data_IF_129524996878
#
_entry.id   IF_129524996878
#
_cell.length_a   1.000
_cell.length_b   1.000
_cell.length_c   1.000
_cell.angle_alpha   90.00
_cell.angle_beta   90.00
_cell.angle_gamma   90.00
#
_symmetry.space_group_name_H-M   'P 1'
#
loop_
_entity.id
_entity.type
_entity.pdbx_description
1 polymer ?
#
# COMPACT_ATOMS: atom_id res chain seq x y z
N UNK A 1 -3.50 14.65 -26.10
CA UNK A 1 -1.84 13.91 -26.11
C UNK A 1 -2.02 13.44 -27.18
N UNK A 2 -0.38 14.19 -27.95
CA UNK A 2 -0.54 14.13 -29.39
C UNK A 2 0.10 13.15 -30.06
N UNK A 3 0.46 13.09 -31.47
CA UNK A 3 0.27 11.81 -32.06
C UNK A 3 1.77 10.73 -31.77
N UNK A 4 2.49 11.74 -31.09
CA UNK A 4 4.13 11.25 -30.95
C UNK A 4 4.04 10.52 -29.44
N UNK A 5 2.84 10.96 -28.53
CA UNK A 5 3.16 10.10 -27.37
C UNK A 5 1.92 8.67 -27.34
N UNK A 6 1.39 9.29 -29.16
CA UNK A 6 0.90 7.86 -28.71
C UNK A 6 1.20 6.40 -29.49
N UNK A 7 2.38 6.90 -30.28
CA UNK A 7 3.48 6.24 -31.26
C UNK A 7 4.53 5.69 -30.04
N UNK A 8 4.92 6.38 -29.47
CA UNK A 8 5.76 5.95 -28.33
C UNK A 8 4.70 4.92 -27.29
N UNK A 9 3.90 5.46 -27.00
CA UNK A 9 3.13 4.30 -26.10
C UNK A 9 2.51 2.90 -26.67
N UNK A 10 2.52 3.15 -27.79
CA UNK A 10 2.25 1.51 -29.21
C UNK A 10 3.52 1.52 -28.89
N UNK A 11 4.53 1.78 -29.22
CA UNK A 11 5.64 0.88 -29.44
C UNK A 11 6.25 0.35 -28.17
N UNK A 12 6.29 0.84 -26.79
CA UNK A 12 6.32 0.54 -25.64
C UNK A 12 5.32 -0.43 -25.19
N UNK A 13 3.96 -0.59 -25.35
CA UNK A 13 2.89 -2.02 -25.39
C UNK A 13 3.89 -2.95 -26.37
N UNK A 14 4.28 -2.79 -27.24
CA UNK A 14 4.70 -4.03 -28.38
C UNK A 14 6.19 -4.21 -27.88
N UNK A 15 6.73 -3.56 -27.17
CA UNK A 15 8.28 -3.85 -27.26
C UNK A 15 7.63 -4.96 -25.43
N UNK A 16 6.82 -4.61 -24.89
CA UNK A 16 6.75 -5.03 -23.56
C UNK A 16 5.99 -6.42 -23.77
N UNK A 17 5.18 -6.25 -24.23
CA UNK A 17 4.63 -7.88 -24.80
C UNK A 17 5.02 -8.67 -25.84
N UNK A 18 6.66 -8.32 -26.33
CA UNK A 18 7.64 -9.40 -26.98
C UNK A 18 8.79 -9.26 -25.56
N UNK A 19 8.89 -8.75 -24.91
CA UNK A 19 9.52 -9.47 -23.71
C UNK A 19 8.86 -10.16 -22.47
N UNK A 20 7.55 -10.29 -22.58
CA UNK A 20 6.56 -11.43 -21.74
C UNK A 20 6.94 -12.63 -22.05
N UNK A 21 7.12 -13.30 -23.92
CA UNK A 21 7.10 -13.68 -25.11
C UNK A 21 8.81 -14.89 -24.56
N UNK A 22 9.41 -13.95 -24.22
CA UNK A 22 10.85 -14.52 -24.29
C UNK A 22 11.11 -14.84 -22.66
N UNK A 23 10.30 -14.59 -21.91
CA UNK A 23 10.34 -14.62 -20.68
C UNK A 23 9.73 -16.07 -19.62
N UNK A 24 9.57 -16.75 -21.03
CA UNK A 24 8.78 -18.09 -20.60
C UNK A 24 10.38 -19.04 -20.15
N UNK A 25 10.53 -19.04 -18.89
CA UNK A 25 11.22 -19.99 -17.94
C UNK A 25 12.18 -19.73 -17.14
N UNK A 26 11.85 -19.98 -16.11
CA UNK A 26 12.51 -21.07 -15.40
C UNK A 26 11.47 -20.85 -14.35
N UNK A 27 10.50 -21.49 -13.76
CA UNK A 27 9.43 -21.70 -12.84
C UNK A 27 10.90 -22.19 -11.63
N UNK A 28 11.32 -21.60 -11.18
CA UNK A 28 11.99 -21.60 -9.77
C UNK A 28 11.09 -21.53 -8.75
N UNK A 29 10.29 -22.19 -7.88
CA UNK A 29 9.42 -22.07 -7.27
C UNK A 29 10.16 -21.77 -5.82
N UNK A 30 10.69 -20.67 -5.45
CA UNK A 30 11.01 -20.20 -4.30
C UNK A 30 9.72 -19.22 -3.83
N UNK A 31 9.61 -20.22 -2.83
CA UNK A 31 8.20 -19.74 -2.12
C UNK A 31 8.75 -18.58 -1.02
N UNK A 32 8.20 -17.27 -1.67
CA UNK A 32 8.98 -16.39 -1.35
C UNK A 32 8.76 -16.43 0.25
N UNK A 33 9.86 -16.46 1.28
CA UNK A 33 9.89 -16.55 2.55
C UNK A 33 8.71 -15.46 3.28
N UNK A 34 8.38 -14.41 2.96
CA UNK A 34 7.64 -13.04 3.06
C UNK A 34 6.26 -12.93 2.30
N UNK A 35 6.14 -14.34 1.76
CA UNK A 35 4.67 -14.22 1.06
C UNK A 35 3.81 -15.82 1.90
N UNK A 36 4.92 -16.56 2.02
CA UNK A 36 4.56 -17.52 3.00
C UNK A 36 3.92 -17.99 4.59
N UNK A 37 3.15 -18.55 5.00
CA UNK A 37 3.26 -19.13 6.20
C UNK A 37 1.95 -18.24 7.11
N UNK A 38 2.86 -17.35 8.10
CA UNK A 38 2.63 -16.18 8.95
C UNK A 38 2.56 -14.99 8.05
N UNK A 39 3.33 -14.73 7.08
CA UNK A 39 3.44 -13.74 6.36
C UNK A 39 2.46 -13.67 5.01
N UNK A 40 1.37 -14.78 4.99
CA UNK A 40 0.84 -14.71 3.85
C UNK A 40 -0.67 -13.12 4.02
N UNK A 41 -0.09 -12.42 2.64
CA UNK A 41 -0.82 -11.45 2.54
C UNK A 41 -2.19 -11.53 3.01
N UNK A 42 -2.95 -10.08 3.90
CA UNK A 42 -4.54 -10.47 3.97
C UNK A 42 -4.94 -9.66 2.75
N UNK A 43 -6.11 -10.36 1.85
CA UNK A 43 -6.50 -10.23 0.87
C UNK A 43 -7.59 -9.80 0.59
N UNK A 44 -8.00 -9.48 2.24
CA UNK A 44 -9.89 -8.77 2.17
C UNK A 44 -9.61 -7.57 3.38
N UNK A 45 -10.47 -6.86 3.06
CA UNK A 45 -10.81 -5.59 4.77
C UNK A 45 -12.23 -6.52 4.98
N UNK A 46 -11.79 -6.95 6.58
CA UNK A 46 -12.89 -7.26 7.26
C UNK A 46 -13.41 -6.84 8.52
N UNK A 47 -15.00 -6.52 8.78
CA UNK A 47 -15.16 -6.09 10.25
C UNK A 47 -15.55 -7.10 10.87
N UNK A 48 -15.17 -8.00 11.74
CA UNK A 48 -15.43 -8.37 13.33
C UNK A 48 -16.05 -8.34 14.32
N UNK A 49 -17.41 -8.54 14.52
CA UNK A 49 -17.83 -8.05 16.16
C UNK A 49 -18.08 -9.33 16.85
N UNK A 50 -16.97 -9.27 18.27
CA UNK A 50 -17.57 -10.14 19.38
C UNK A 50 -18.15 -9.55 20.25
N UNK A 51 -18.75 -10.02 20.65
CA UNK A 51 -19.52 -10.04 21.70
C UNK A 51 -18.84 -10.76 23.26
N UNK A 52 -18.91 -9.87 24.72
CA UNK A 52 -18.04 -10.92 25.40
C UNK A 52 -18.96 -9.97 27.07
N UNK A 53 -18.96 -10.89 28.19
CA UNK A 53 -19.31 -10.84 28.96
C UNK A 53 -18.50 -10.61 30.02
N UNK A 54 -17.24 -10.34 29.73
CA UNK A 54 -15.82 -10.03 30.63
C UNK A 54 -15.67 -9.01 31.18
N UNK A 55 -15.60 -9.06 32.68
CA UNK A 55 -15.92 -7.72 33.28
C UNK A 55 -14.65 -7.21 33.57
N UNK A 56 -13.36 -7.96 33.34
CA UNK A 56 -11.92 -7.70 32.62
C UNK A 56 -11.97 -6.28 31.76
N UNK A 57 -12.53 -6.47 30.69
CA UNK A 57 -12.75 -5.69 29.80
C UNK A 57 -13.33 -4.12 30.20
N UNK A 58 -13.76 -3.99 30.80
CA UNK A 58 -14.86 -2.77 31.56
C UNK A 58 -13.63 -1.73 32.26
N UNK A 59 -11.96 -2.22 32.45
CA UNK A 59 -10.97 -0.88 32.63
C UNK A 59 -10.38 -0.31 31.34
N UNK A 60 -10.80 -1.15 30.05
CA UNK A 60 -10.50 -0.48 29.03
C UNK A 60 -10.90 0.03 27.85
N UNK A 61 -12.07 0.31 28.36
CA UNK A 61 -13.22 0.77 27.50
C UNK A 61 -13.14 1.56 26.67
N UNK A 62 -14.12 2.41 25.59
CA UNK A 62 -13.97 3.17 25.13
C UNK A 62 -11.92 3.06 24.05
N UNK A 63 -11.44 2.25 24.37
CA UNK A 63 -10.10 2.63 23.66
C UNK A 63 -9.74 1.61 22.46
N UNK A 64 -9.03 2.37 21.86
CA UNK A 64 -8.50 2.07 20.64
C UNK A 64 -7.11 1.11 20.12
N UNK A 65 -6.87 0.23 20.12
CA UNK A 65 -5.47 -0.43 19.97
C UNK A 65 -5.19 -0.14 18.36
N UNK A 66 -4.50 0.49 17.59
CA UNK A 66 -4.18 0.15 16.32
C UNK A 66 -2.91 -0.14 16.21
N UNK A 67 -2.59 -0.76 14.76
CA UNK A 67 -1.27 -1.32 14.29
C UNK A 67 -0.92 -1.22 12.95
N UNK A 68 -0.14 -0.85 11.88
CA UNK A 68 -0.27 -0.84 10.92
C UNK A 68 1.36 -1.67 10.25
N UNK A 69 1.50 -2.02 9.07
CA UNK A 69 2.55 -2.62 8.59
C UNK A 69 2.42 -2.74 7.20
N UNK A 70 3.14 -3.44 6.34
CA UNK A 70 3.03 -3.35 5.26
C UNK A 70 2.45 -4.98 5.25
N UNK A 71 1.32 -4.63 3.82
CA UNK A 71 0.39 -5.78 3.50
C UNK A 71 0.39 -5.56 1.56
N UNK A 72 0.86 -6.23 0.85
CA UNK A 72 0.53 -5.87 -0.36
C UNK A 72 -0.34 -6.13 -0.92
N UNK A 73 -1.31 -5.30 -1.64
CA UNK A 73 -2.82 -5.79 -2.89
C UNK A 73 -2.45 -6.34 -4.12
N UNK A 74 -1.06 -5.96 -4.64
CA UNK A 74 -0.56 -6.33 -5.91
C UNK A 74 -0.14 -6.92 -5.92
N UNK A 75 0.59 -8.31 -5.52
CA UNK A 75 1.92 -9.11 -5.46
C UNK A 75 2.27 -9.54 -6.66
N UNK A 76 3.85 -9.56 -6.90
CA UNK A 76 4.30 -9.69 -8.05
C UNK A 76 5.00 -10.69 -7.24
N UNK A 77 5.25 -12.01 -8.05
CA UNK A 77 5.64 -13.38 -6.83
C UNK A 77 6.68 -13.52 -6.80
N UNK A 78 8.15 -12.66 -7.35
CA UNK A 78 9.48 -13.01 -7.44
C UNK A 78 10.52 -12.58 -6.85
N UNK A 79 10.48 -11.37 -6.32
CA UNK A 79 11.34 -9.90 -5.53
C UNK A 79 10.58 -9.18 -4.51
N UNK A 80 9.56 -9.41 -3.82
CA UNK A 80 8.81 -9.03 -2.61
C UNK A 80 9.85 -9.06 -1.87
N UNK A 81 10.06 -7.85 -1.10
CA UNK A 81 10.68 -7.32 0.33
C UNK A 81 9.73 -7.24 1.21
N UNK A 82 9.39 -7.63 2.58
CA UNK A 82 8.68 -7.35 3.23
C UNK A 82 8.33 -5.71 3.60
N UNK A 83 9.00 -4.69 3.35
CA UNK A 83 8.42 -3.26 3.03
C UNK A 83 7.88 -3.33 2.29
N UNK A 84 7.60 -3.44 1.31
CA UNK A 84 7.45 -3.36 -0.03
C UNK A 84 5.56 -3.21 -0.32
N UNK A 85 4.99 -3.98 0.61
CA UNK A 85 3.75 -3.89 0.77
C UNK A 85 2.75 -2.52 0.93
N UNK A 86 1.87 -2.77 0.74
CA UNK A 86 0.97 -1.32 1.18
C UNK A 86 0.41 -1.17 2.81
N UNK A 87 0.27 -0.37 2.72
CA UNK A 87 -0.09 0.13 4.52
C UNK A 87 -1.17 -0.70 5.03
N UNK A 88 -1.52 -1.50 5.40
CA UNK A 88 -2.76 -1.90 6.28
C UNK A 88 -2.70 -1.71 7.71
N UNK A 89 -3.59 -0.80 8.27
CA UNK A 89 -4.16 -0.59 9.54
C UNK A 89 -4.77 -1.53 10.41
N UNK A 90 -4.79 -1.99 11.11
CA UNK A 90 -5.60 -3.11 12.21
C UNK A 90 -5.73 -2.43 13.15
N UNK A 91 -7.12 -2.42 13.18
CA UNK A 91 -7.99 -1.91 14.75
C UNK A 91 -8.31 -2.84 15.49
N UNK A 92 -8.51 -2.52 16.75
CA UNK A 92 -9.27 -3.09 17.85
C UNK A 92 -10.14 -2.17 18.68
N UNK A 93 -10.96 -2.03 18.95
CA UNK A 93 -12.22 -1.30 19.74
C UNK A 93 -12.72 -1.79 21.01
N UNK A 94 -12.47 -1.00 22.05
CA UNK A 94 -13.76 -2.29 23.20
C UNK A 94 -14.05 -1.23 23.35
N UNK A 95 -15.70 -1.84 23.22
CA UNK A 95 -16.45 -1.07 23.81
C UNK A 95 -17.01 -2.26 24.93
N UNK A 96 -18.51 -1.57 25.85
CA UNK A 96 -18.90 -2.17 27.10
C UNK A 96 -19.35 -3.35 26.75
N UNK A 97 -19.87 -4.46 25.61
CA UNK A 97 -19.90 -5.47 25.67
C UNK A 97 -19.16 -6.39 24.42
N UNK A 98 -18.73 -5.17 23.53
CA UNK A 98 -18.29 -5.52 21.87
C UNK A 98 -16.60 -5.14 22.12
N UNK A 99 -16.34 -6.32 21.22
CA UNK A 99 -14.98 -6.10 21.20
C UNK A 99 -14.72 -5.50 19.29
N UNK A 100 -14.68 -4.54 18.35
CA UNK A 100 -14.75 -4.88 17.32
C UNK A 100 -13.05 -4.91 16.37
N UNK A 101 -13.04 -5.52 15.84
CA UNK A 101 -11.57 -5.70 14.77
C UNK A 101 -11.97 -5.14 13.66
N UNK A 102 -11.01 -4.41 12.99
CA UNK A 102 -11.32 -4.04 11.12
C UNK A 102 -9.87 -3.97 11.06
N UNK A 103 -9.93 -4.06 10.29
CA UNK A 103 -8.84 -4.07 9.02
C UNK A 103 -8.65 -3.07 7.61
N UNK A 104 -7.78 -2.36 7.19
CA UNK A 104 -8.33 -1.55 5.97
C UNK A 104 -7.22 -1.16 5.25
N UNK A 105 -6.91 -1.24 3.99
CA UNK A 105 -5.78 -0.45 3.47
C UNK A 105 -5.54 0.86 3.62
N UNK A 106 -4.27 1.54 3.45
CA UNK A 106 -4.18 2.99 3.77
C UNK A 106 -4.70 3.59 2.37
N UNK A 107 -5.42 4.49 1.84
CA UNK A 107 -5.73 4.75 0.63
C UNK A 107 -4.93 5.47 0.14
N UNK A 108 -3.43 5.32 0.16
CA UNK A 108 -2.39 6.30 -0.85
C UNK A 108 -2.70 6.78 -1.92
N UNK A 109 -2.31 7.82 -2.58
CA UNK A 109 -2.39 8.11 -4.76
C UNK A 109 -1.60 6.64 -4.65
N UNK A 110 -0.52 6.35 -4.48
CA UNK A 110 0.21 5.08 -5.19
C UNK A 110 -1.32 3.59 -5.00
N UNK A 111 -1.67 3.60 -4.09
CA UNK A 111 -2.57 2.09 -4.30
C UNK A 111 -3.95 2.80 -4.42
N UNK A 112 -4.35 3.85 -5.13
CA UNK A 112 -5.67 4.24 -5.70
C UNK A 112 -5.18 4.38 -7.32
N UNK A 113 -3.96 4.60 -7.62
CA UNK A 113 -3.54 4.28 -8.74
C UNK A 113 -3.17 2.95 -9.68
N UNK A 114 -2.61 2.23 -8.60
CA UNK A 114 -2.87 0.76 -8.89
C UNK A 114 -4.25 0.13 -8.79
N UNK A 115 -4.86 0.55 -8.18
CA UNK A 115 -6.48 -0.10 -7.83
C UNK A 115 -6.86 0.37 -9.27
N UNK A 116 -7.29 1.62 -9.64
CA UNK A 116 -7.56 1.99 -10.72
C UNK A 116 -6.73 1.25 -11.90
N UNK A 117 -5.61 0.87 -12.42
CA UNK A 117 -5.40 0.08 -13.20
C UNK A 117 -5.67 -1.31 -12.94
N UNK A 118 -6.25 -2.19 -11.90
CA UNK A 118 -5.88 -2.95 -11.42
C UNK A 118 -4.27 -3.90 -11.50
N UNK A 119 -3.19 -3.04 -11.54
CA UNK A 119 -2.16 -3.96 -11.55
C UNK A 119 -1.00 -3.15 -10.36
N UNK A 120 0.02 -3.93 -10.15
CA UNK A 120 1.33 -3.13 -9.72
C UNK A 120 1.77 -2.02 -10.26
N UNK A 121 2.11 -0.93 -10.21
CA UNK A 121 2.81 0.29 -11.26
C UNK A 121 3.98 0.71 -10.80
N UNK A 122 4.62 0.74 -9.12
CA UNK A 122 5.51 0.89 -8.96
C UNK A 122 6.43 0.26 -8.66
N UNK A 123 7.83 0.48 -8.40
CA UNK A 123 8.73 -0.22 -7.86
C UNK A 123 8.66 -0.78 -6.38
N UNK A 124 9.03 -2.23 -6.02
CA UNK A 124 9.46 -2.64 -5.10
C UNK A 124 10.87 -2.60 -4.71
N UNK A 125 11.62 -2.51 -3.52
CA UNK A 125 13.01 -2.68 -3.65
C UNK A 125 13.54 -3.80 -3.92
N UNK A 126 13.01 -5.24 -2.98
CA UNK A 126 13.13 -6.45 -3.63
C UNK A 126 13.43 -6.56 -5.33
N UNK A 127 13.25 -5.93 -5.73
CA UNK A 127 13.41 -5.45 -7.64
C UNK A 127 14.27 -4.61 -8.05
N UNK A 128 14.95 -3.87 -7.38
CA UNK A 128 15.93 -3.57 -7.83
C UNK A 128 17.48 -3.99 -8.00
N UNK A 129 17.83 -5.49 -8.26
CA UNK A 129 18.33 -6.58 -8.61
C UNK A 129 19.03 -6.62 -9.75
N UNK A 130 20.57 -6.40 -9.73
CA UNK A 130 20.62 -6.59 -11.34
C UNK A 130 20.65 -5.27 -12.31
N UNK A 131 20.19 -6.21 -13.68
CA UNK A 131 20.52 -5.22 -14.97
C UNK A 131 18.81 -5.65 -15.01
N UNK A 132 18.21 -6.45 -14.39
CA UNK A 132 16.24 -6.60 -14.70
C UNK A 132 16.12 -5.47 -13.27
N UNK A 133 16.67 -4.87 -12.67
CA UNK A 133 16.11 -3.35 -11.64
C UNK A 133 16.79 -2.31 -12.48
N UNK A 134 18.03 -1.74 -13.14
CA UNK A 134 18.45 -1.30 -14.22
C UNK A 134 16.69 -1.16 -14.83
N UNK A 135 16.47 -1.66 -15.51
CA UNK A 135 15.82 -1.58 -16.86
C UNK A 135 14.40 -1.34 -16.40
N UNK A 136 13.84 -1.83 -14.68
CA UNK A 136 12.34 -1.40 -14.30
C UNK A 136 12.34 0.33 -13.87
N UNK A 137 13.94 0.42 -13.27
CA UNK A 137 14.28 1.74 -13.24
C UNK A 137 13.96 2.55 -14.11
N UNK A 138 14.30 2.35 -15.10
CA UNK A 138 14.59 3.28 -16.75
C UNK A 138 13.09 3.23 -16.91
N UNK A 139 12.57 1.92 -16.80
CA UNK A 139 10.79 1.78 -17.08
C UNK A 139 10.32 3.16 -16.60
N UNK A 140 10.37 2.90 -15.27
CA UNK A 140 9.69 3.50 -14.16
C UNK A 140 9.93 5.18 -14.57
N UNK A 141 11.04 5.69 -14.61
CA UNK A 141 11.43 6.87 -14.93
C UNK A 141 10.47 7.50 -16.40
N UNK A 142 10.84 6.34 -16.93
CA UNK A 142 10.11 6.96 -18.61
C UNK A 142 8.26 6.97 -18.27
N UNK A 143 7.52 6.00 -17.56
CA UNK A 143 6.30 6.12 -16.84
C UNK A 143 6.01 7.56 -16.19
N UNK A 144 6.64 8.34 -15.78
CA UNK A 144 7.07 9.42 -14.70
C UNK A 144 7.38 10.67 -15.93
N UNK A 145 7.70 10.80 -16.44
CA UNK A 145 8.37 11.79 -17.35
C UNK A 145 7.37 11.71 -18.48
N UNK A 146 6.36 10.73 -18.98
CA UNK A 146 5.13 10.56 -19.50
C UNK A 146 3.69 10.76 -19.18
N UNK A 147 3.76 11.23 -17.59
CA UNK A 147 2.72 11.96 -16.36
C UNK A 147 1.87 10.57 -16.75
N UNK A 148 2.36 8.90 -16.65
CA UNK A 148 1.64 7.94 -15.90
C UNK A 148 1.09 8.09 -14.62
N UNK A 149 2.58 8.05 -14.20
CA UNK A 149 2.81 8.37 -12.78
C UNK A 149 2.72 9.24 -12.45
N UNK A 150 2.96 9.93 -11.15
CA UNK A 150 3.27 11.02 -10.85
C UNK A 150 4.62 11.18 -10.29
N UNK A 151 5.12 12.26 -9.89
CA UNK A 151 6.50 11.99 -9.36
C UNK A 151 6.32 12.64 -7.32
N UNK A 152 4.70 12.38 -7.58
CA UNK A 152 4.96 12.44 -5.72
C UNK A 152 3.75 11.20 -5.67
N UNK A 153 3.68 11.04 -3.67
CA UNK A 153 2.28 10.43 -3.54
C UNK A 153 3.03 8.95 -3.75
N UNK A 154 4.34 8.38 -4.12
CA UNK A 154 4.44 7.19 -3.91
C UNK A 154 4.61 6.24 -2.93
N UNK A 155 4.27 6.43 -1.72
CA UNK A 155 4.42 6.05 -0.26
C UNK A 155 3.82 5.21 -0.10
N UNK A 156 3.95 4.40 0.33
CA UNK A 156 2.71 2.89 1.10
C UNK A 156 2.43 2.88 2.40
N UNK A 157 2.48 4.66 3.34
CA UNK A 157 2.00 4.68 4.43
C UNK A 157 2.27 3.08 5.65
N UNK A 158 3.04 2.68 5.21
CA UNK A 158 3.23 1.12 6.04
C UNK A 158 4.12 1.18 7.20
N UNK A 159 4.95 2.04 7.30
CA UNK A 159 5.98 2.08 8.62
C UNK A 159 5.52 2.11 9.70
N UNK A 160 4.49 3.59 10.09
CA UNK A 160 3.97 3.59 11.62
C UNK A 160 2.72 4.68 11.99
N UNK A 161 2.09 4.21 13.16
CA UNK A 161 1.11 5.29 13.32
C UNK A 161 1.58 6.47 14.41
N UNK A 162 1.01 7.28 14.12
CA UNK A 162 1.41 8.80 14.84
C UNK A 162 0.33 9.10 15.07
N UNK A 163 -0.12 9.37 16.45
CA UNK A 163 -1.40 10.38 17.13
C UNK A 163 -0.56 11.42 18.03
N UNK A 164 -1.27 12.49 16.70
CA UNK A 164 -0.74 13.76 17.37
C UNK A 164 -1.62 15.27 17.22
N UNK A 165 -2.28 16.11 18.21
CA UNK A 165 -3.35 16.85 18.56
C UNK A 165 -4.63 16.62 17.69
N UNK A 166 -4.72 15.10 18.51
CA UNK A 166 -6.52 14.59 18.38
C UNK A 166 -6.55 13.97 16.70
N UNK A 167 -5.30 14.09 16.03
CA UNK A 167 -5.28 13.35 14.93
C UNK A 167 -4.67 12.32 14.58
N UNK A 168 -5.22 11.12 13.67
CA UNK A 168 -4.26 9.94 13.62
C UNK A 168 -3.67 9.65 12.33
N UNK A 169 -2.46 9.72 12.18
CA UNK A 169 -1.29 9.71 11.06
C UNK A 169 -1.15 8.26 10.33
N UNK A 170 -0.52 7.76 9.26
CA UNK A 170 -0.25 6.85 8.85
C UNK A 170 1.04 7.06 8.14
N UNK A 171 2.51 7.31 8.39
CA UNK A 171 3.56 7.50 8.28
C UNK A 171 4.06 6.34 6.83
N UNK A 172 5.18 6.94 6.22
CA UNK A 172 5.71 6.66 5.50
C UNK A 172 7.62 7.48 5.62
N UNK A 173 8.54 6.96 5.16
CA UNK A 173 9.94 7.56 4.75
C UNK A 173 9.89 8.88 3.97
N UNK A 174 9.68 8.05 2.94
CA UNK A 174 9.53 8.87 1.26
C UNK A 174 8.61 9.48 1.08
N UNK A 175 7.43 9.86 2.15
CA UNK A 175 6.34 9.94 1.83
C UNK A 175 5.59 11.32 2.55
N UNK A 176 4.84 12.63 2.55
CA UNK A 176 3.56 12.51 3.44
C UNK A 176 3.01 11.78 3.84
N UNK A 177 2.50 12.36 5.42
CA UNK A 177 1.68 11.20 5.80
C UNK A 177 0.50 11.02 5.66
N UNK A 178 -0.16 10.40 5.89
CA UNK A 178 -1.75 10.22 5.56
C UNK A 178 -2.50 9.97 6.65
N UNK A 179 -3.14 11.27 6.89
CA UNK A 179 -4.34 11.37 8.07
C UNK A 179 -5.57 10.35 8.25
N UNK A 180 -5.48 9.61 8.73
CA UNK A 180 -6.85 8.79 9.45
C UNK A 180 -8.05 9.01 9.93
N UNK A 181 -9.49 8.79 9.63
CA UNK A 181 -10.40 9.19 10.36
C UNK A 181 -10.82 7.83 11.29
N UNK A 182 -11.23 8.07 12.57
CA UNK A 182 -12.16 6.93 12.50
C UNK A 182 -13.42 7.49 13.11
N UNK A 183 -14.66 7.07 12.77
CA UNK A 183 -15.82 7.92 13.46
C UNK A 183 -16.31 6.98 14.26
N UNK A 184 -17.78 7.40 15.15
CA UNK A 184 -18.31 6.63 15.98
C UNK A 184 -18.26 5.44 15.96
N UNK A 185 -18.76 4.82 15.07
CA UNK A 185 -18.80 3.39 14.37
C UNK A 185 -17.58 2.58 14.33
N UNK A 186 -16.56 3.03 14.86
CA UNK A 186 -14.88 2.70 15.16
C UNK A 186 -14.83 2.14 12.98
N UNK A 187 -15.54 2.86 11.97
CA UNK A 187 -14.61 2.79 10.57
C UNK A 187 -13.71 3.37 10.63
N UNK A 188 -12.63 2.56 9.95
CA UNK A 188 -11.31 3.39 9.71
C UNK A 188 -10.98 4.25 8.58
N UNK A 189 -11.31 5.06 7.99
CA UNK A 189 -10.64 5.43 6.31
C UNK A 189 -9.86 6.57 6.24
N UNK A 190 -9.22 6.63 5.23
CA UNK A 190 -7.89 7.68 4.78
C UNK A 190 -8.60 9.02 4.63
N UNK A 191 -8.31 9.91 4.60
CA UNK A 191 -9.12 11.22 4.80
C UNK A 191 -8.03 11.93 3.76
N UNK A 192 -7.11 12.38 4.12
CA UNK A 192 -6.24 12.97 3.22
C UNK A 192 -4.54 12.70 3.01
N UNK A 193 -3.93 12.97 2.15
CA UNK A 193 -2.13 13.12 2.08
C UNK A 193 -2.40 14.44 2.55
N UNK A 194 -1.45 14.31 3.50
CA UNK A 194 -0.63 15.85 4.16
C UNK A 194 0.16 16.73 2.68
N UNK A 195 -0.18 17.97 2.78
CA UNK A 195 0.67 18.75 1.65
C UNK A 195 1.60 19.60 3.19
N UNK A 196 2.72 20.20 2.10
CA UNK A 196 3.50 21.00 2.43
C UNK A 196 2.80 22.19 2.45
N UNK A 197 2.59 23.19 3.51
CA UNK A 197 2.52 24.26 3.24
C UNK A 197 3.66 24.55 2.01
N UNK A 198 3.01 25.58 1.06
CA UNK A 198 3.93 26.11 0.57
C UNK A 198 4.60 27.30 0.97
N UNK A 199 6.00 27.01 1.75
CA UNK A 199 7.23 28.38 2.30
C UNK A 199 7.17 29.50 0.93
N UNK A 200 6.45 29.79 0.16
CA UNK A 200 6.52 30.75 -0.60
C UNK A 200 4.80 30.97 -1.06
N UNK A 201 4.04 31.75 -0.38
CA UNK A 201 3.23 32.37 -0.65
C UNK A 201 3.49 33.93 -0.14
#
# INVERSE_FOLDING_TARGET
MNYMQIIIFLTYILLSSSFVVLSKKVCKKYTQKYLTNKFVPVLEEKTLIVQHNNKKFNKIQHNIFAQIGSNPKFVNNEDYHWFDGDGMIHGIYFNNSKIIYQNKWIQTKRLQLEEKWKRKLYLYFGELKGINGLMQIMKYSLMELFGFIPPYGKGTANTALLYWNKRLFALHEGDMPYELNIDEYFNITTKQRLHYPSLYS
#
